data_IF_308737672343
#
_entry.id   IF_308737672343
#
_cell.length_a   1.000
_cell.length_b   1.000
_cell.length_c   1.000
_cell.angle_alpha   90.00
_cell.angle_beta   90.00
_cell.angle_gamma   90.00
#
_symmetry.space_group_name_H-M   'P 1'
#
loop_
_entity.id
_entity.type
_entity.pdbx_description
1 polymer ?
#
# COMPACT_ATOMS: atom_id res chain seq x y z
N UNK A 1 -16.55 -24.98 25.74
CA UNK A 1 -16.17 -23.92 25.43
C UNK A 1 -15.80 -23.85 24.28
N UNK A 2 -16.05 -23.04 23.14
CA UNK A 2 -15.60 -23.10 22.09
C UNK A 2 -14.43 -22.09 22.24
N UNK A 3 -12.71 -22.41 21.81
CA UNK A 3 -11.65 -21.65 22.64
C UNK A 3 -11.80 -20.52 21.11
N UNK A 4 -11.92 -19.29 21.67
CA UNK A 4 -11.76 -18.12 20.34
C UNK A 4 -10.89 -18.55 19.38
N UNK A 5 -10.90 -18.15 18.09
CA UNK A 5 -10.35 -18.30 17.12
C UNK A 5 -9.36 -17.34 17.00
N UNK A 6 -8.12 -16.83 17.95
CA UNK A 6 -7.39 -15.83 17.44
C UNK A 6 -7.24 -15.89 16.35
N UNK A 7 -7.27 -14.68 15.47
CA UNK A 7 -6.20 -14.44 14.44
C UNK A 7 -5.25 -13.40 14.71
N UNK A 8 -3.83 -13.75 14.42
CA UNK A 8 -3.19 -12.66 14.53
C UNK A 8 -2.02 -12.69 13.20
N UNK A 9 -1.99 -11.34 13.16
CA UNK A 9 -1.34 -11.16 11.52
C UNK A 9 0.41 -11.35 11.95
N UNK A 10 1.08 -11.35 11.17
CA UNK A 10 2.63 -12.07 11.53
C UNK A 10 3.61 -11.02 10.44
N UNK A 11 2.90 -10.03 9.73
CA UNK A 11 3.53 -8.94 9.06
C UNK A 11 3.19 -9.09 7.77
N UNK A 12 4.07 -8.08 6.61
CA UNK A 12 3.76 -7.99 5.52
C UNK A 12 4.63 -8.81 4.59
N UNK A 13 4.17 -9.23 3.28
CA UNK A 13 4.82 -10.24 2.40
C UNK A 13 4.37 -9.59 1.13
N UNK A 14 5.24 -9.49 -0.28
CA UNK A 14 4.98 -9.88 -1.10
C UNK A 14 4.40 -7.91 -1.58
N UNK A 15 5.30 -6.67 -1.79
CA UNK A 15 4.69 -5.32 -1.73
C UNK A 15 4.55 -4.82 -3.40
N UNK A 16 3.46 -4.67 -3.80
CA UNK A 16 3.33 -4.34 -5.38
C UNK A 16 2.67 -3.04 -5.73
N UNK A 17 3.11 -2.36 -6.58
CA UNK A 17 2.94 -0.91 -6.62
C UNK A 17 2.46 -1.08 -8.18
N UNK A 18 1.17 -1.02 -8.43
CA UNK A 18 0.45 -1.16 -9.76
C UNK A 18 0.11 0.30 -10.23
N UNK A 19 0.96 1.02 -11.36
CA UNK A 19 0.61 2.33 -11.86
C UNK A 19 -0.40 1.77 -12.19
N UNK A 20 -1.50 3.36 -12.38
CA UNK A 20 -2.51 2.82 -13.16
C UNK A 20 -2.39 4.10 -14.58
N UNK A 21 -3.02 3.03 -15.19
CA UNK A 21 -3.51 3.21 -16.94
C UNK A 21 -4.07 4.46 -17.21
N UNK A 22 -5.17 3.87 -16.87
CA UNK A 22 -7.16 4.60 -17.15
C UNK A 22 -7.74 4.98 -15.95
N UNK A 23 -8.32 5.87 -15.76
CA UNK A 23 -9.50 5.53 -14.27
C UNK A 23 -10.91 5.84 -15.53
N UNK A 24 -11.69 5.44 -15.89
CA UNK A 24 -12.92 5.39 -16.08
C UNK A 24 -13.74 5.78 -15.01
N UNK A 25 -15.26 6.57 -15.36
CA UNK A 25 -15.89 6.99 -14.15
C UNK A 25 -16.78 6.21 -13.21
N UNK A 26 -16.76 5.12 -14.14
CA UNK A 26 -17.87 3.99 -13.52
C UNK A 26 -17.50 2.80 -12.91
N UNK A 27 -16.10 2.52 -13.07
CA UNK A 27 -15.28 1.10 -12.39
C UNK A 27 -13.76 1.74 -12.42
N UNK A 28 -13.68 0.75 -11.21
CA UNK A 28 -12.30 0.80 -11.15
C UNK A 28 -11.15 0.84 -11.80
N UNK A 29 -9.74 1.50 -11.84
CA UNK A 29 -8.91 2.02 -12.87
C UNK A 29 -8.20 0.84 -12.95
N UNK A 30 -7.96 0.78 -14.22
CA UNK A 30 -6.91 -0.19 -14.76
C UNK A 30 -5.77 -0.08 -14.79
N UNK A 31 -4.91 -0.46 -15.08
CA UNK A 31 -3.55 -0.47 -14.18
C UNK A 31 -2.37 -1.58 -15.01
N UNK A 32 -0.94 -0.84 -14.91
CA UNK A 32 -0.22 -0.88 -15.74
C UNK A 32 0.89 -2.40 -15.34
N UNK A 33 2.00 -2.90 -15.69
CA UNK A 33 2.90 -3.92 -14.66
C UNK A 33 3.18 -3.53 -13.39
N UNK A 34 2.83 -4.54 -12.48
CA UNK A 34 3.19 -4.13 -11.66
C UNK A 34 5.10 -3.99 -11.40
N UNK A 35 5.30 -2.86 -10.33
CA UNK A 35 5.68 -2.69 -10.01
C UNK A 35 6.87 -3.06 -8.78
N UNK A 36 7.24 -4.22 -8.33
CA UNK A 36 7.72 -4.96 -7.40
C UNK A 36 8.57 -4.22 -6.54
N UNK A 37 8.03 -3.94 -5.09
CA UNK A 37 8.80 -3.40 -4.05
C UNK A 37 9.89 -3.96 -3.02
N UNK A 38 9.96 -4.93 -3.29
CA UNK A 38 11.05 -5.48 -2.45
C UNK A 38 10.29 -5.93 -1.70
N UNK A 39 11.20 -6.90 -0.61
CA UNK A 39 10.83 -7.18 0.69
C UNK A 39 10.09 -6.18 1.86
N UNK A 40 9.22 -6.71 1.84
CA UNK A 40 8.34 -5.56 2.90
C UNK A 40 8.76 -5.79 4.28
N UNK A 41 9.50 -4.98 4.95
CA UNK A 41 9.84 -5.00 6.46
C UNK A 41 8.70 -4.95 7.56
N UNK A 42 8.09 -3.62 7.04
CA UNK A 42 6.89 -3.03 7.78
C UNK A 42 5.83 -1.87 7.05
N UNK A 43 4.61 -2.15 7.72
CA UNK A 43 3.39 -1.84 6.77
C UNK A 43 2.59 -1.10 7.96
N UNK A 44 1.76 -0.14 7.68
CA UNK A 44 1.04 0.51 8.65
C UNK A 44 -0.30 1.86 7.65
N UNK A 45 -1.11 1.05 8.34
CA UNK A 45 -2.21 1.78 7.50
C UNK A 45 -3.49 2.60 8.58
N UNK A 46 -2.98 4.18 8.32
CA UNK A 46 -3.62 4.88 9.20
C UNK A 46 -5.06 5.51 8.82
N UNK A 47 -6.45 5.68 8.85
CA UNK A 47 -7.97 6.12 8.70
C UNK A 47 -8.32 7.08 9.07
N UNK A 48 -8.38 8.18 8.18
CA UNK A 48 -8.95 9.32 8.00
C UNK A 48 -10.59 9.46 8.12
N UNK A 49 -11.29 10.03 8.85
CA UNK A 49 -12.32 9.85 9.10
C UNK A 49 -12.99 11.61 9.23
N UNK A 50 -14.13 11.51 8.95
CA UNK A 50 -15.03 13.09 8.84
C UNK A 50 -16.37 12.75 9.62
N UNK A 51 -16.21 13.16 10.69
CA UNK A 51 -17.57 12.75 11.68
C UNK A 51 -18.42 14.19 11.40
N UNK A 52 -19.73 13.52 11.16
CA UNK A 52 -20.96 14.16 10.93
C UNK A 52 -21.87 13.87 11.97
N UNK A 53 -22.18 15.44 12.93
CA UNK A 53 -23.13 15.58 14.00
C UNK A 53 -24.35 16.34 13.71
N UNK A 54 -25.67 15.40 14.25
CA UNK A 54 -26.80 16.54 13.76
C UNK A 54 -27.18 16.61 15.64
N UNK A 55 -27.43 17.53 16.23
CA UNK A 55 -27.90 18.44 17.28
C UNK A 55 -28.93 18.85 17.11
N UNK A 56 -29.98 19.00 18.31
CA UNK A 56 -31.59 19.24 18.41
C UNK A 56 -31.55 19.14 19.49
N UNK A 57 -32.38 20.00 20.03
CA UNK A 57 -32.64 20.39 21.43
C UNK A 57 -32.00 20.46 22.56
N UNK A 58 -30.41 20.72 22.27
CA UNK A 58 -29.32 20.59 22.72
C UNK A 58 -28.92 18.98 23.76
N UNK A 59 -29.65 18.06 22.56
CA UNK A 59 -28.84 16.68 22.44
C UNK A 59 -28.84 16.58 20.94
N UNK A 60 -27.26 15.51 20.90
CA UNK A 60 -26.80 14.86 20.21
C UNK A 60 -27.52 13.98 19.33
N UNK A 61 -28.21 13.86 18.45
CA UNK A 61 -29.75 12.97 17.75
C UNK A 61 -29.37 12.25 17.15
N UNK A 62 -27.93 12.52 16.13
CA UNK A 62 -26.94 11.45 15.45
C UNK A 62 -25.46 11.80 14.97
N UNK A 63 -24.85 10.35 15.29
CA UNK A 63 -23.35 10.98 14.60
C UNK A 63 -23.05 9.78 13.68
N UNK A 64 -22.17 9.95 12.51
CA UNK A 64 -21.80 9.10 11.86
C UNK A 64 -20.40 9.66 11.30
N UNK A 65 -19.13 8.65 11.55
CA UNK A 65 -17.91 8.83 10.75
C UNK A 65 -17.63 8.05 9.53
N UNK A 66 -17.91 9.27 8.62
CA UNK A 66 -17.72 8.97 6.45
C UNK A 66 -15.99 8.72 6.93
N UNK A 67 -15.83 7.46 5.77
CA UNK A 67 -14.11 7.61 5.12
C UNK A 67 -13.71 8.80 4.59
N UNK A 68 -12.54 9.47 4.86
CA UNK A 68 -12.31 10.38 3.76
C UNK A 68 -10.95 9.84 3.28
N UNK A 69 -10.24 9.62 3.83
CA UNK A 69 -8.73 8.75 2.82
C UNK A 69 -8.07 8.05 4.20
N UNK A 70 -6.76 7.08 3.37
CA UNK A 70 -6.37 6.49 4.00
C UNK A 70 -4.91 6.95 4.29
N UNK A 71 -3.32 6.53 4.86
CA UNK A 71 -2.41 6.61 4.55
C UNK A 71 -1.93 5.73 5.07
N UNK A 72 -0.55 4.84 3.67
CA UNK A 72 -0.17 3.90 4.11
C UNK A 72 1.64 4.28 4.04
N UNK A 73 1.66 3.74 5.01
CA UNK A 73 3.23 4.08 5.54
C UNK A 73 3.84 2.47 5.14
N UNK A 74 4.55 2.48 3.95
CA UNK A 74 4.95 0.79 3.53
C UNK A 74 6.58 1.12 3.75
N UNK A 75 7.66 0.08 4.84
CA UNK A 75 8.88 0.01 4.52
C UNK A 75 9.74 -1.50 4.16
N UNK A 76 10.07 -1.04 2.98
CA UNK A 76 10.49 -2.25 2.21
C UNK A 76 12.76 -2.14 2.37
N UNK A 77 12.92 -2.99 1.71
CA UNK A 77 14.24 -3.32 1.46
C UNK A 77 14.97 -3.08 0.21
N UNK A 78 13.77 -2.80 -0.73
CA UNK A 78 14.21 -2.25 -1.71
C UNK A 78 14.57 -0.85 -1.84
N UNK A 79 15.68 -0.65 -2.44
CA UNK A 79 16.61 0.75 -2.51
C UNK A 79 17.34 0.71 -4.29
N UNK A 80 16.49 1.38 -5.05
CA UNK A 80 16.09 0.62 -6.74
C UNK A 80 15.78 2.34 -7.40
N UNK A 81 16.79 3.07 -8.10
CA UNK A 81 16.29 4.65 -8.89
C UNK A 81 15.44 4.53 -9.53
N UNK A 82 15.52 2.99 -10.70
CA UNK A 82 14.19 3.03 -11.43
C UNK A 82 12.68 3.30 -10.77
N UNK A 83 12.78 2.14 -9.53
CA UNK A 83 11.78 1.90 -9.31
C UNK A 83 11.32 3.16 -8.34
N UNK A 84 12.27 4.00 -7.72
CA UNK A 84 11.91 5.50 -7.27
C UNK A 84 11.64 6.41 -8.21
N UNK A 85 12.35 6.31 -9.28
CA UNK A 85 11.64 6.91 -10.31
C UNK A 85 9.73 7.13 -10.75
N UNK A 86 9.92 5.69 -10.96
CA UNK A 86 8.32 5.74 -11.58
C UNK A 86 7.45 5.75 -10.29
N UNK A 87 7.81 6.42 -9.32
CA UNK A 87 6.70 6.10 -7.50
C UNK A 87 6.68 7.52 -7.67
N UNK A 88 7.77 8.45 -7.74
CA UNK A 88 7.73 9.66 -7.77
C UNK A 88 7.46 10.91 -8.81
N UNK A 89 7.75 10.11 -10.25
CA UNK A 89 7.63 10.42 -11.20
C UNK A 89 9.02 11.24 -11.40
N UNK A 90 9.95 10.97 -11.16
CA UNK A 90 11.53 11.26 -11.65
C UNK A 90 11.35 11.01 -12.93
N UNK A 91 12.62 11.62 -13.59
CA UNK A 91 12.94 10.95 -14.79
C UNK A 91 14.32 9.90 -14.73
N UNK A 92 14.31 8.89 -14.88
CA UNK A 92 14.91 7.89 -15.29
C UNK A 92 15.81 7.99 -16.24
N UNK A 93 16.97 7.64 -16.49
CA UNK A 93 18.08 7.78 -17.72
C UNK A 93 18.50 5.85 -17.70
N UNK A 94 18.61 5.95 -19.17
CA UNK A 94 19.20 3.94 -19.37
C UNK A 94 20.45 3.90 -18.93
N UNK A 95 21.17 5.18 -18.80
CA UNK A 95 22.45 4.86 -18.03
C UNK A 95 22.36 4.99 -16.42
N UNK A 96 21.10 4.63 -15.62
CA UNK A 96 21.48 4.26 -14.35
C UNK A 96 21.36 4.98 -13.50
N UNK A 97 20.96 6.61 -14.23
CA UNK A 97 20.54 7.33 -13.26
C UNK A 97 19.44 8.30 -13.10
N UNK A 98 19.24 9.17 -11.63
CA UNK A 98 17.75 9.62 -11.88
C UNK A 98 18.02 10.87 -11.65
N UNK A 99 16.94 11.87 -11.89
CA UNK A 99 16.94 13.58 -12.17
C UNK A 99 15.90 14.16 -11.57
N UNK A 100 15.42 14.71 -10.75
CA UNK A 100 14.56 15.25 -9.73
C UNK A 100 14.37 16.29 -9.95
N UNK A 101 13.28 16.83 -10.29
CA UNK A 101 12.95 17.99 -11.06
C UNK A 101 11.77 18.79 -9.97
N UNK A 102 11.64 20.16 -9.89
CA UNK A 102 10.37 20.88 -9.08
C UNK A 102 8.88 20.47 -9.81
N UNK A 103 8.80 20.14 -11.02
CA UNK A 103 7.76 20.16 -11.71
C UNK A 103 7.42 18.10 -11.63
N UNK A 104 8.29 17.27 -10.83
CA UNK A 104 7.95 16.03 -10.88
C UNK A 104 6.47 15.45 -9.80
N UNK A 105 5.49 15.01 -10.64
CA UNK A 105 4.16 14.29 -10.36
C UNK A 105 4.50 12.75 -10.21
N UNK A 106 4.24 12.93 -8.90
CA UNK A 106 4.01 11.04 -8.46
C UNK A 106 2.95 10.76 -8.75
N UNK A 107 3.31 9.50 -9.83
CA UNK A 107 2.63 8.23 -9.81
C UNK A 107 1.29 7.89 -8.86
N UNK A 108 0.01 8.15 -9.76
CA UNK A 108 -1.26 7.38 -8.80
C UNK A 108 -0.92 5.77 -9.52
N UNK A 109 -1.56 5.37 -8.42
CA UNK A 109 -1.33 3.39 -8.75
C UNK A 109 -2.10 2.93 -7.52
N UNK A 110 -2.64 1.29 -7.62
CA UNK A 110 -2.84 0.59 -6.84
C UNK A 110 -1.48 0.45 -6.07
N UNK A 111 -1.81 -0.44 -4.63
CA UNK A 111 -1.32 -0.78 -4.08
C UNK A 111 -1.59 -2.54 -3.66
N UNK A 112 -0.87 -3.30 -3.60
CA UNK A 112 -1.18 -4.77 -3.13
C UNK A 112 -0.13 -5.44 -2.16
N UNK A 113 -0.58 -5.69 -1.41
CA UNK A 113 0.00 -6.96 -0.07
C UNK A 113 -0.48 -7.78 0.41
N UNK A 114 0.46 -9.06 0.69
CA UNK A 114 -0.09 -10.08 1.45
C UNK A 114 0.17 -10.06 2.98
N UNK A 115 -0.42 -10.43 3.90
CA UNK A 115 -0.42 -10.45 5.06
C UNK A 115 -0.64 -12.01 5.29
N UNK A 116 0.83 -13.12 5.97
CA UNK A 116 0.10 -13.84 6.89
C UNK A 116 -0.46 -14.14 8.02
N UNK A 117 -1.37 -14.61 8.16
CA UNK A 117 -2.09 -14.74 9.57
C UNK A 117 -2.26 -15.75 10.21
N UNK A 118 -1.57 -16.29 11.07
CA UNK A 118 -1.30 -17.19 12.29
C UNK A 118 -3.23 -17.76 12.53
N UNK A 119 -4.22 -18.18 12.10
CA UNK A 119 -5.16 -19.16 12.17
C UNK A 119 -4.88 -20.15 13.36
N UNK A 120 -5.40 -20.65 14.70
CA UNK A 120 -5.52 -21.43 15.54
C UNK A 120 -4.15 -22.01 16.10
N UNK A 121 -3.41 -21.29 15.85
CA UNK A 121 -1.84 -22.05 16.56
C UNK A 121 -1.34 -22.75 15.48
N UNK A 122 -1.56 -23.30 14.19
CA UNK A 122 -1.49 -24.30 13.21
C UNK A 122 -1.44 -23.88 11.98
N UNK A 123 -2.39 -22.89 11.42
CA UNK A 123 -2.77 -22.97 9.87
C UNK A 123 -2.60 -21.44 9.96
N UNK A 124 -1.96 -20.97 8.85
CA UNK A 124 -1.72 -19.99 8.18
C UNK A 124 -2.19 -19.56 7.32
N UNK A 125 -3.28 -18.10 6.99
CA UNK A 125 -3.94 -17.63 6.00
C UNK A 125 -3.54 -16.40 5.33
N UNK A 126 -3.78 -16.63 4.44
CA UNK A 126 -2.81 -15.44 3.88
C UNK A 126 -4.05 -14.53 2.80
N UNK A 127 -4.16 -13.13 3.77
CA UNK A 127 -4.67 -12.14 3.24
C UNK A 127 -4.42 -11.34 2.42
N UNK A 128 -4.56 -11.53 1.28
CA UNK A 128 -4.65 -10.06 -0.16
C UNK A 128 -5.20 -8.89 0.24
N UNK A 129 -4.41 -7.75 0.45
CA UNK A 129 -4.85 -6.40 0.54
C UNK A 129 -4.63 -6.03 -0.68
N UNK A 130 -5.65 -5.09 -1.62
CA UNK A 130 -5.65 -4.49 -2.19
C UNK A 130 -6.19 -2.82 -1.94
N UNK A 131 -5.36 -2.07 -2.52
CA UNK A 131 -5.80 -0.32 -2.08
C UNK A 131 -5.60 0.16 -3.90
N UNK A 132 -7.38 0.52 -3.93
CA UNK A 132 -7.40 1.06 -5.44
C UNK A 132 -6.52 2.02 -5.94
N UNK A 133 -6.59 3.31 -5.01
CA UNK A 133 -6.01 4.38 -5.42
C UNK A 133 -5.14 4.60 -4.48
N UNK A 134 -3.90 4.75 -5.02
CA UNK A 134 -2.54 5.69 -4.14
C UNK A 134 -1.67 5.87 -4.61
N UNK A 135 -1.29 7.37 -4.00
CA UNK A 135 -0.36 8.42 -4.52
C UNK A 135 0.82 8.16 -3.50
N UNK A 136 2.17 8.49 -4.08
CA UNK A 136 3.08 8.57 -2.90
C UNK A 136 3.26 10.19 -2.56
N UNK A 137 3.76 10.36 -1.26
CA UNK A 137 3.47 11.48 -0.59
C UNK A 137 5.16 11.85 -1.07
N UNK A 138 5.69 13.30 -1.94
CA UNK A 138 6.86 13.02 -1.72
C UNK A 138 7.62 13.71 -0.63
N UNK A 139 7.16 14.33 0.53
CA UNK A 139 7.96 14.56 1.87
C UNK A 139 8.40 12.86 2.43
N UNK A 140 8.02 12.23 1.70
CA UNK A 140 8.11 10.74 2.11
C UNK A 140 9.75 10.41 1.94
N UNK A 141 9.89 10.66 0.69
CA UNK A 141 11.09 10.62 -0.08
C UNK A 141 12.27 11.09 0.71
N UNK A 142 13.17 9.83 1.75
CA UNK A 142 14.36 10.16 2.04
C UNK A 142 15.33 9.65 1.84
N UNK A 143 16.44 10.08 1.38
CA UNK A 143 17.78 9.29 1.31
C UNK A 143 18.47 9.56 2.78
N UNK A 144 19.15 8.35 3.62
CA UNK A 144 20.04 8.07 4.68
C UNK A 144 20.75 7.58 4.44
N UNK A 145 21.84 8.37 4.04
CA UNK A 145 23.48 7.55 3.76
C UNK A 145 24.23 8.05 5.08
N UNK A 146 25.00 6.59 5.60
CA UNK A 146 25.61 6.38 7.20
C UNK A 146 26.52 6.23 7.03
N UNK A 147 27.79 6.93 7.71
CA UNK A 147 29.05 5.89 7.86
C UNK A 147 29.21 4.63 8.20
N UNK A 148 30.08 3.89 7.61
CA UNK A 148 29.92 2.21 7.70
C UNK A 148 30.94 2.20 8.81
N UNK A 149 31.24 1.70 10.06
CA UNK A 149 31.55 1.36 10.59
C UNK A 149 31.86 -0.04 10.61
N UNK A 150 33.31 -0.86 10.50
CA UNK A 150 33.19 -2.07 10.24
C UNK A 150 32.68 -3.38 10.79
N UNK A 151 32.39 -2.89 12.28
CA UNK A 151 31.97 -3.22 13.19
C UNK A 151 30.50 -3.65 13.41
N UNK A 152 29.94 -2.90 12.95
CA UNK A 152 28.09 -2.65 12.37
C UNK A 152 27.70 -2.85 11.22
N UNK A 153 26.79 -3.63 10.78
CA UNK A 153 25.98 -4.10 9.82
C UNK A 153 24.61 -3.38 9.86
N UNK A 154 24.72 -2.40 9.50
CA UNK A 154 22.44 -2.35 9.72
C UNK A 154 22.20 -1.64 8.33
N UNK A 155 22.02 -2.54 7.81
CA UNK A 155 21.05 -2.78 6.21
C UNK A 155 20.03 -1.63 6.41
N UNK A 156 19.81 -0.60 5.51
CA UNK A 156 18.76 0.36 5.47
C UNK A 156 17.77 -0.28 4.64
N UNK A 157 16.45 0.51 5.13
CA UNK A 157 15.48 0.20 5.11
C UNK A 157 14.53 1.59 4.11
N UNK A 158 13.90 1.44 2.93
CA UNK A 158 13.46 2.25 2.08
C UNK A 158 12.03 2.54 2.46
N UNK A 159 11.39 3.67 3.09
CA UNK A 159 10.08 3.86 3.85
C UNK A 159 9.59 4.85 2.80
N UNK A 160 8.40 4.42 2.25
CA UNK A 160 7.52 5.62 1.20
C UNK A 160 5.74 5.50 1.96
N UNK A 161 5.52 6.60 1.97
CA UNK A 161 3.94 7.31 2.31
C UNK A 161 3.17 7.11 1.31
N UNK A 162 1.93 6.63 1.25
CA UNK A 162 1.09 6.78 0.39
C UNK A 162 -0.23 7.11 0.77
N UNK A 163 -1.00 8.12 0.10
CA UNK A 163 -2.00 8.69 0.50
C UNK A 163 -3.02 7.78 -0.40
N UNK A 164 -4.21 7.28 0.19
CA UNK A 164 -4.83 6.38 0.08
C UNK A 164 -6.46 7.25 -0.34
N UNK A 165 -6.73 6.70 -1.07
CA UNK A 165 -8.19 7.61 -1.16
C UNK A 165 -9.44 6.41 -2.16
N UNK A 166 -10.53 7.10 -2.03
CA UNK A 166 -11.63 6.52 -3.06
C UNK A 166 -11.72 6.49 -4.10
N UNK A 167 -11.60 5.77 -5.15
CA UNK A 167 -11.67 5.23 -6.46
C UNK A 167 -12.84 5.86 -7.31
N UNK A 168 -13.00 6.31 -8.36
CA UNK A 168 -14.61 6.53 -9.01
C UNK A 168 -15.47 5.66 -8.83
N UNK A 169 -15.52 4.70 -8.42
CA UNK A 169 -16.70 3.50 -7.39
C UNK A 169 -16.71 3.85 -6.18
N UNK A 170 -16.35 4.64 -5.62
CA UNK A 170 -16.35 5.21 -4.24
C UNK A 170 -15.74 3.73 -3.09
N UNK A 171 -15.04 2.57 -4.00
CA UNK A 171 -13.91 1.86 -3.05
C UNK A 171 -13.10 2.17 -3.14
N UNK A 172 -11.89 1.91 -1.96
CA UNK A 172 -10.66 2.14 -1.55
C UNK A 172 -9.69 1.11 -1.41
N UNK A 173 -10.11 0.10 -0.67
CA UNK A 173 -10.04 -1.37 -0.28
C UNK A 173 -10.78 -2.46 -0.21
N UNK A 174 -9.93 -3.53 -1.15
CA UNK A 174 -10.24 -4.62 -0.83
C UNK A 174 -9.72 -5.32 -0.10
N UNK A 175 -9.76 -6.41 0.74
CA UNK A 175 -9.17 -7.65 1.54
C UNK A 175 -9.75 -9.08 1.60
N UNK A 176 -9.18 -10.16 1.17
CA UNK A 176 -10.07 -11.55 1.10
C UNK A 176 -8.50 -12.73 1.47
N UNK A 177 -9.03 -13.66 2.40
CA UNK A 177 -8.50 -14.41 3.06
C UNK A 177 -8.15 -15.85 2.24
N UNK A 178 -7.43 -16.24 1.80
CA UNK A 178 -6.79 -17.38 0.74
C UNK A 178 -5.87 -18.32 1.81
N UNK A 179 -6.24 -19.76 1.59
CA UNK A 179 -5.38 -20.61 2.43
C UNK A 179 -3.98 -20.97 1.96
N UNK A 180 -3.37 -20.47 0.67
CA UNK A 180 -1.95 -20.09 0.08
C UNK A 180 -1.68 -18.93 -0.57
N UNK A 181 -0.44 -18.35 -0.49
CA UNK A 181 -0.03 -17.09 -0.76
C UNK A 181 0.01 -16.89 -2.25
N UNK A 182 -0.29 -18.62 -3.45
CA UNK A 182 -0.29 -18.16 -4.05
C UNK A 182 -1.69 -17.68 -4.82
N UNK A 183 -2.16 -18.28 -3.99
CA UNK A 183 -3.80 -17.76 -4.12
C UNK A 183 -4.04 -16.25 -4.03
N UNK A 184 -3.42 -15.63 -3.05
CA UNK A 184 -3.20 -14.81 -2.79
C UNK A 184 -2.75 -13.49 -3.80
N UNK A 185 -1.64 -14.40 -4.05
CA UNK A 185 -0.97 -13.74 -5.27
C UNK A 185 -1.91 -13.27 -6.34
N UNK A 186 -2.30 -14.46 -6.84
CA UNK A 186 -3.16 -14.71 -7.88
C UNK A 186 -4.56 -13.69 -7.63
N UNK A 187 -5.50 -13.83 -6.77
CA UNK A 187 -6.28 -12.56 -6.48
C UNK A 187 -5.64 -10.95 -6.46
N UNK A 188 -4.89 -10.73 -6.22
CA UNK A 188 -4.00 -9.33 -6.51
C UNK A 188 -4.01 -9.59 -7.78
N UNK A 189 -3.28 -10.09 -8.63
CA UNK A 189 -3.19 -9.69 -10.74
C UNK A 189 -4.91 -9.58 -10.91
N UNK A 190 -5.62 -10.87 -10.42
CA UNK A 190 -6.77 -10.55 -10.71
C UNK A 190 -7.27 -9.41 -10.55
N UNK A 191 -7.59 -8.58 -9.27
CA UNK A 191 -8.24 -7.32 -9.01
C UNK A 191 -7.25 -6.16 -9.67
N UNK A 192 -6.06 -6.31 -9.82
CA UNK A 192 -5.51 -5.29 -10.74
C UNK A 192 -5.45 -5.69 -12.19
N UNK A 193 -6.04 -6.60 -12.67
CA UNK A 193 -6.16 -7.17 -14.35
C UNK A 193 -5.02 -7.11 -14.75
N UNK A 194 -4.03 -7.53 -14.15
CA UNK A 194 -2.62 -7.81 -14.50
C UNK A 194 -2.76 -9.59 -14.91
N UNK A 195 -2.24 -10.08 -15.95
CA UNK A 195 -2.10 -11.19 -16.58
C UNK A 195 -0.97 -11.48 -15.96
N UNK A 196 -1.49 -13.11 -15.19
CA UNK A 196 -0.13 -13.49 -14.68
C UNK A 196 0.46 -14.96 -15.52
#
# INVERSE_FOLDING_TARGET
>A
MERQKYKMPLGMRKSYFYPIQTTPDDAHPTYDTPVDMGSAVKGYLSITTATAEIVGDDQLLHSSELFVSAQLDAETNLSDLEVNAKIFGHKYSASGGEDSGKDDVPASGGYGFIEPILKDNKTTVYRATALYHCTALPSSEKQEADTRKPSEFSPKTNAVSYKVVPDNTGEWRNRQDFDTMAAAEASLKKIFGVAG
#
